data_IF_984524180849
#
_entry.id   IF_984524180849
#
_cell.length_a   1.000
_cell.length_b   1.000
_cell.length_c   1.000
_cell.angle_alpha   90.00
_cell.angle_beta   90.00
_cell.angle_gamma   90.00
#
_symmetry.space_group_name_H-M   'P 1'
#
loop_
_entity.id
_entity.type
_entity.pdbx_description
1 polymer ?
#
# COMPACT_ATOMS: atom_id res chain seq x y z
N UNK A 1 6.20 20.85 1.78
CA UNK A 1 7.11 21.25 2.56
C UNK A 1 7.99 19.65 2.99
N UNK A 2 8.98 19.65 3.20
CA UNK A 2 9.52 18.12 3.05
C UNK A 2 9.20 17.29 4.79
N UNK A 3 8.52 16.35 4.86
CA UNK A 3 8.42 15.40 6.29
C UNK A 3 9.51 15.49 6.62
N UNK A 4 10.10 15.58 8.52
CA UNK A 4 10.90 15.72 9.48
C UNK A 4 11.49 14.63 9.41
N UNK A 5 10.66 13.50 9.61
CA UNK A 5 10.87 12.69 9.69
C UNK A 5 11.59 11.27 8.37
N UNK A 6 11.36 11.70 7.27
CA UNK A 6 11.99 11.37 5.90
C UNK A 6 13.39 12.13 6.07
N UNK A 7 14.48 11.00 6.80
CA UNK A 7 15.94 11.67 7.16
C UNK A 7 16.86 11.21 6.39
N UNK A 8 16.32 11.13 4.92
CA UNK A 8 17.65 10.32 3.20
C UNK A 8 18.40 11.29 3.70
N UNK A 9 17.97 12.96 3.24
CA UNK A 9 19.54 13.45 2.99
C UNK A 9 20.08 13.88 4.04
N UNK A 10 20.14 14.09 5.23
CA UNK A 10 20.50 13.86 6.33
C UNK A 10 21.54 12.86 6.37
N UNK A 11 21.24 11.72 6.09
CA UNK A 11 21.99 10.65 6.40
C UNK A 11 22.94 9.77 5.26
N UNK A 12 22.36 10.40 4.13
CA UNK A 12 23.22 9.51 2.86
C UNK A 12 24.34 10.14 2.38
N UNK A 13 25.13 11.01 3.22
CA UNK A 13 26.42 11.87 2.77
C UNK A 13 27.36 11.22 4.44
N UNK A 14 26.60 10.58 5.50
CA UNK A 14 27.52 9.86 6.78
C UNK A 14 28.72 9.08 6.21
N UNK A 15 30.02 9.38 6.53
CA UNK A 15 30.96 8.66 6.42
C UNK A 15 30.57 7.46 6.17
N UNK A 16 29.45 5.96 6.92
CA UNK A 16 29.31 5.15 6.96
C UNK A 16 28.89 4.41 5.89
N UNK A 17 27.53 5.31 5.35
CA UNK A 17 26.84 5.31 4.38
C UNK A 17 27.80 5.23 2.65
N UNK A 18 28.45 6.55 3.04
CA UNK A 18 29.22 6.78 1.67
C UNK A 18 30.30 5.42 1.51
N UNK A 19 30.73 5.19 2.74
CA UNK A 19 31.70 4.14 2.47
C UNK A 19 31.19 2.71 2.08
N UNK A 20 29.88 2.23 2.52
CA UNK A 20 28.99 1.51 2.64
C UNK A 20 28.56 1.75 0.28
N UNK A 21 28.71 2.63 -0.14
CA UNK A 21 27.98 3.03 -1.51
C UNK A 21 28.92 3.00 -2.50
N UNK A 22 30.44 3.06 -1.92
CA UNK A 22 31.60 3.03 -2.58
C UNK A 22 31.92 1.43 -2.56
N UNK A 23 31.81 1.14 -1.36
CA UNK A 23 32.03 -0.81 -1.50
C UNK A 23 31.01 -1.45 -2.26
N UNK A 24 29.69 -1.16 -2.63
CA UNK A 24 28.62 -1.88 -3.13
C UNK A 24 28.74 -1.44 -4.97
N UNK A 25 29.93 -0.27 -5.00
CA UNK A 25 29.66 -0.13 -6.09
C UNK A 25 30.72 -0.61 -7.33
N UNK A 26 31.64 -0.98 -6.25
CA UNK A 26 33.18 -1.94 -6.44
C UNK A 26 32.74 -3.21 -7.02
N UNK A 27 31.79 -3.66 -5.91
CA UNK A 27 31.28 -5.22 -6.43
C UNK A 27 30.71 -5.48 -7.35
N UNK A 28 29.39 -4.57 -7.31
CA UNK A 28 28.13 -4.74 -8.38
C UNK A 28 28.25 -4.56 -9.08
N UNK A 29 29.01 -3.16 -9.41
CA UNK A 29 28.83 -2.22 -10.68
C UNK A 29 28.06 -1.29 -10.41
N UNK A 30 27.43 -0.55 -9.57
CA UNK A 30 26.38 0.30 -9.62
C UNK A 30 26.11 0.41 -8.03
N UNK A 31 25.99 2.14 -8.37
CA UNK A 31 25.39 2.39 -6.59
C UNK A 31 24.14 2.37 -6.14
N UNK A 32 23.48 1.34 -5.27
CA UNK A 32 22.86 0.87 -4.74
C UNK A 32 21.46 2.08 -4.24
N UNK A 33 22.45 3.06 -4.26
CA UNK A 33 21.38 4.69 -3.81
C UNK A 33 20.60 4.85 -4.77
N UNK A 34 19.11 4.97 -4.16
CA UNK A 34 18.27 5.20 -5.81
C UNK A 34 18.51 7.11 -5.91
N UNK A 35 18.03 7.34 -7.21
CA UNK A 35 18.26 8.73 -7.52
C UNK A 35 17.30 9.77 -6.89
N UNK A 36 17.85 10.65 -7.23
CA UNK A 36 17.22 11.93 -6.92
C UNK A 36 15.84 11.90 -6.45
N UNK A 37 15.31 11.77 -7.73
CA UNK A 37 14.44 12.02 -8.64
C UNK A 37 13.64 10.55 -7.94
N UNK A 38 13.42 9.45 -7.91
CA UNK A 38 12.86 9.05 -7.30
C UNK A 38 12.96 8.93 -5.04
N UNK A 39 14.11 9.19 -4.83
CA UNK A 39 14.07 9.86 -3.49
C UNK A 39 13.03 11.03 -2.83
N UNK A 40 12.49 11.55 -4.14
CA UNK A 40 11.73 12.98 -4.13
C UNK A 40 10.40 12.39 -4.33
N UNK A 41 9.94 11.75 -5.61
CA UNK A 41 8.66 10.80 -5.29
C UNK A 41 8.32 10.43 -4.29
N UNK A 42 8.86 9.48 -4.04
CA UNK A 42 8.76 8.53 -2.25
C UNK A 42 8.76 9.93 -0.81
N UNK A 43 9.31 10.82 -1.11
CA UNK A 43 9.40 11.71 0.26
C UNK A 43 7.90 12.89 0.40
N UNK A 44 7.41 13.06 -1.11
CA UNK A 44 6.90 13.95 -1.41
C UNK A 44 5.11 12.45 -0.87
N UNK A 45 5.03 11.39 -1.27
CA UNK A 45 3.94 10.57 -0.77
C UNK A 45 3.80 10.65 1.02
N UNK A 46 4.86 10.71 1.41
CA UNK A 46 5.15 10.61 2.90
C UNK A 46 3.71 10.64 3.97
N UNK A 47 2.83 11.69 3.36
CA UNK A 47 1.44 11.93 3.87
C UNK A 47 0.33 12.13 3.17
N UNK A 48 0.64 10.82 1.99
CA UNK A 48 -0.55 11.12 0.70
C UNK A 48 -0.57 9.54 1.80
N UNK A 49 -1.98 9.56 2.70
CA UNK A 49 -2.24 8.48 3.07
C UNK A 49 -3.57 7.80 2.26
N UNK A 50 -4.87 7.49 3.19
CA UNK A 50 -6.02 6.95 2.50
C UNK A 50 -7.20 7.08 2.70
N UNK A 51 -7.59 8.12 2.10
CA UNK A 51 -8.89 8.99 2.93
C UNK A 51 -9.96 8.29 2.97
N UNK A 52 -10.35 7.24 1.97
CA UNK A 52 -11.12 6.62 1.68
C UNK A 52 -11.57 5.69 3.03
N UNK A 53 -9.78 4.66 3.06
CA UNK A 53 -10.11 3.82 4.13
C UNK A 53 -10.35 4.50 5.36
N UNK A 54 -9.28 5.84 6.02
CA UNK A 54 -9.63 6.80 6.81
C UNK A 54 -10.99 6.86 7.25
N UNK A 55 -11.61 7.01 6.13
CA UNK A 55 -13.16 7.40 6.17
C UNK A 55 -14.44 5.91 6.63
N UNK A 56 -13.74 5.06 6.24
CA UNK A 56 -14.33 3.75 6.66
C UNK A 56 -13.64 3.31 8.03
N UNK A 57 -12.76 3.62 8.93
CA UNK A 57 -12.36 3.02 9.83
C UNK A 57 -12.91 4.04 10.72
N UNK A 58 -13.11 5.33 10.72
CA UNK A 58 -13.93 6.17 11.58
C UNK A 58 -15.36 5.64 11.50
N UNK A 59 -15.74 5.51 10.83
CA UNK A 59 -17.61 5.20 10.42
C UNK A 59 -17.67 3.81 11.00
N UNK A 60 -17.05 2.93 11.07
CA UNK A 60 -17.53 1.68 10.88
C UNK A 60 -16.95 1.44 12.07
N UNK A 61 -15.86 1.49 12.53
CA UNK A 61 -14.61 0.99 14.50
C UNK A 61 -15.11 1.95 14.58
N UNK A 62 -14.59 2.91 14.74
CA UNK A 62 -14.60 4.24 15.84
C UNK A 62 -15.57 4.77 16.14
N UNK A 63 -16.44 4.97 15.68
CA UNK A 63 -18.17 5.48 15.85
C UNK A 63 -18.86 4.55 16.12
N UNK A 64 -18.41 3.12 15.97
CA UNK A 64 -19.15 1.97 16.32
C UNK A 64 -18.86 1.37 17.54
N UNK A 65 -18.24 0.17 17.52
CA UNK A 65 -17.41 -0.59 17.32
C UNK A 65 -16.02 -1.81 16.73
N UNK A 66 -14.93 -2.14 17.27
CA UNK A 66 -14.25 -2.95 16.82
C UNK A 66 -15.28 -4.29 15.62
N UNK A 67 -15.87 -4.89 16.94
CA UNK A 67 -16.82 -5.98 16.55
C UNK A 67 -18.08 -6.10 15.21
N UNK A 68 -18.58 -4.87 15.46
CA UNK A 68 -19.73 -4.50 14.60
C UNK A 68 -19.12 -3.88 13.15
N UNK A 69 -17.76 -3.05 13.05
CA UNK A 69 -16.96 -3.11 12.10
C UNK A 69 -16.60 -3.75 11.05
N UNK A 70 -15.64 -4.75 12.30
CA UNK A 70 -15.81 -6.64 11.53
C UNK A 70 -16.76 -7.12 11.18
N UNK A 71 -17.86 -7.31 11.49
CA UNK A 71 -18.78 -7.71 10.72
C UNK A 71 -19.25 -7.18 9.61
N UNK A 72 -19.64 -6.15 9.48
CA UNK A 72 -19.63 -5.35 8.43
C UNK A 72 -19.25 -5.39 7.19
N UNK A 73 -17.73 -5.81 7.81
CA UNK A 73 -16.88 -5.39 6.87
C UNK A 73 -16.47 -7.16 6.15
N UNK A 74 -16.68 -7.81 7.19
CA UNK A 74 -17.12 -9.72 6.32
C UNK A 74 -18.24 -10.02 5.46
N UNK A 75 -19.24 -9.44 6.45
CA UNK A 75 -20.97 -9.60 5.45
C UNK A 75 -20.23 -9.41 3.99
N UNK A 76 -19.71 -7.40 3.48
CA UNK A 76 -19.33 -7.26 2.36
C UNK A 76 -18.69 -8.08 1.66
N UNK A 77 -17.65 -8.19 2.22
CA UNK A 77 -16.96 -9.03 1.49
C UNK A 77 -17.52 -10.51 0.80
N UNK A 78 -18.25 -11.23 1.85
CA UNK A 78 -18.67 -12.52 1.24
C UNK A 78 -20.31 -12.01 0.82
N UNK A 79 -20.91 -11.17 0.36
CA UNK A 79 -22.39 -10.92 -0.01
C UNK A 79 -22.27 -9.89 -0.60
N UNK A 80 -21.66 -9.26 -1.01
CA UNK A 80 -21.09 -7.79 -1.55
C UNK A 80 -21.63 -6.30 -1.01
N UNK A 81 -21.53 -5.38 -1.16
CA UNK A 81 -21.96 -3.88 -0.44
C UNK A 81 -23.03 -3.86 -0.49
N UNK A 82 -23.46 -4.04 -1.90
CA UNK A 82 -25.06 -4.16 -2.17
C UNK A 82 -26.50 -5.08 -1.47
N UNK A 83 -26.00 -5.74 -0.92
CA UNK A 83 -26.56 -6.99 0.20
C UNK A 83 -26.54 -6.40 1.56
N UNK A 84 -26.51 -5.00 1.46
CA UNK A 84 -26.60 -4.59 3.42
C UNK A 84 -27.41 -3.20 2.59
N UNK A 85 -28.69 -3.24 3.55
CA UNK A 85 -29.49 -2.58 2.77
C UNK A 85 -29.20 -0.57 3.28
N UNK A 86 -28.77 -0.98 4.59
CA UNK A 86 -28.44 0.15 5.47
C UNK A 86 -26.68 0.57 5.22
N UNK A 87 -26.11 -0.18 4.61
CA UNK A 87 -24.55 0.14 4.73
C UNK A 87 -23.86 1.52 4.43
N UNK A 88 -23.05 1.94 5.80
CA UNK A 88 -22.50 3.18 6.00
C UNK A 88 -22.07 3.42 4.51
N UNK A 89 -21.67 5.10 4.50
CA UNK A 89 -21.71 5.63 3.31
C UNK A 89 -20.43 5.58 3.17
N UNK A 90 -19.14 5.40 3.95
CA UNK A 90 -17.83 5.32 3.88
C UNK A 90 -17.81 4.01 3.31
N UNK A 91 -18.17 3.10 3.74
CA UNK A 91 -17.91 1.59 3.35
C UNK A 91 -18.60 1.39 1.79
N UNK A 92 -19.65 2.27 1.43
CA UNK A 92 -20.07 2.24 -0.03
C UNK A 92 -19.03 2.49 -0.76
N UNK A 93 -18.51 3.78 -0.15
CA UNK A 93 -17.47 4.47 -1.03
C UNK A 93 -16.35 4.05 -1.48
N UNK A 94 -15.81 3.14 -0.20
CA UNK A 94 -14.37 2.06 -0.09
C UNK A 94 -14.69 0.74 -1.28
N UNK A 95 -15.71 0.52 -1.38
CA UNK A 95 -16.18 -0.90 -2.12
C UNK A 95 -16.26 -0.12 -3.46
N UNK A 96 -16.92 1.03 -3.89
CA UNK A 96 -17.06 1.47 -5.47
C UNK A 96 -15.37 1.59 -6.06
N UNK A 97 -14.43 2.17 -4.86
CA UNK A 97 -12.98 1.99 -5.72
C UNK A 97 -12.58 0.94 -5.77
N UNK A 98 -12.59 0.04 -4.52
CA UNK A 98 -12.24 -1.70 -4.61
C UNK A 98 -12.57 -2.42 -6.01
N UNK A 99 -14.00 -2.46 -6.10
CA UNK A 99 -14.79 -3.37 -6.90
C UNK A 99 -14.48 -3.23 -8.27
N UNK A 100 -13.78 -1.56 -8.74
CA UNK A 100 -13.60 -1.71 -10.19
C UNK A 100 -11.96 -1.85 -10.27
N UNK A 101 -11.61 -2.85 -11.33
CA UNK A 101 -10.32 -2.74 -11.69
C UNK A 101 -9.41 -1.21 -12.66
N UNK A 102 -8.33 -1.18 -12.18
CA UNK A 102 -8.30 -0.19 -12.93
C UNK A 102 -7.64 -0.82 -14.47
N UNK A 103 -7.61 0.44 -15.61
CA UNK A 103 -7.45 0.28 -16.76
C UNK A 103 -6.11 -0.93 -17.51
N UNK A 104 -5.23 -0.78 -16.77
CA UNK A 104 -4.14 -1.20 -16.71
C UNK A 104 -4.07 -2.88 -16.34
N UNK A 105 -5.15 -3.29 -15.42
CA UNK A 105 -5.12 -4.49 -15.66
C UNK A 105 -5.82 -5.52 -16.15
N UNK A 106 -4.80 -6.44 -16.43
CA UNK A 106 -4.84 -7.60 -17.00
C UNK A 106 -5.08 -8.80 -16.28
N UNK A 107 -6.26 -9.60 -15.92
CA UNK A 107 -6.97 -10.34 -15.25
C UNK A 107 -6.29 -12.27 -15.52
N UNK A 108 -6.04 -12.52 -16.85
CA UNK A 108 -5.51 -13.39 -17.07
C UNK A 108 -4.06 -13.40 -16.99
N UNK A 109 -3.39 -12.73 -16.97
CA UNK A 109 -1.72 -12.23 -16.35
C UNK A 109 -2.14 -12.34 -14.77
N UNK A 110 -2.74 -11.95 -13.95
CA UNK A 110 -2.92 -11.68 -12.73
C UNK A 110 -3.28 -13.66 -12.21
N UNK A 111 -4.00 -14.11 -13.40
CA UNK A 111 -4.55 -15.74 -12.55
C UNK A 111 -3.13 -16.41 -12.87
N UNK A 112 -2.13 -16.26 -14.39
CA UNK A 112 -0.84 -17.02 -14.36
C UNK A 112 0.10 -16.61 -13.61
N UNK A 113 0.35 -15.37 -12.88
CA UNK A 113 0.90 -15.16 -11.65
C UNK A 113 0.80 -15.80 -10.58
N UNK A 114 -0.60 -15.59 -10.38
CA UNK A 114 -1.32 -16.41 -9.35
C UNK A 114 -0.96 -18.44 -9.23
N UNK A 115 -0.81 -18.43 -10.78
CA UNK A 115 -0.62 -19.84 -10.98
C UNK A 115 1.14 -20.10 -10.36
N UNK A 116 1.55 -19.18 -10.97
CA UNK A 116 3.26 -19.24 -10.90
C UNK A 116 3.30 -19.29 -9.01
N UNK A 117 2.76 -18.05 -8.25
CA UNK A 117 2.95 -18.15 -6.75
C UNK A 117 2.69 -19.41 -6.44
N UNK A 118 1.76 -19.89 -6.59
CA UNK A 118 1.22 -21.30 -5.78
C UNK A 118 1.98 -22.36 -5.62
N UNK A 119 2.60 -22.36 -7.25
CA UNK A 119 3.64 -23.56 -7.44
C UNK A 119 4.70 -23.81 -6.63
N UNK A 120 5.49 -22.70 -6.26
CA UNK A 120 6.73 -21.97 -5.81
C UNK A 120 6.70 -21.47 -4.55
N UNK A 121 5.75 -21.31 -4.24
CA UNK A 121 4.85 -20.90 -2.73
C UNK A 121 5.73 -22.13 -1.73
N UNK A 122 6.78 -21.86 -0.97
CA UNK A 122 6.56 -22.92 0.28
C UNK A 122 5.51 -23.00 1.02
N UNK A 123 4.79 -24.21 1.17
CA UNK A 123 3.27 -24.14 1.63
C UNK A 123 3.23 -23.72 2.91
N UNK A 124 2.12 -22.86 2.95
CA UNK A 124 1.52 -22.04 3.92
C UNK A 124 0.60 -22.54 4.74
#
# INVERSE_FOLDING_TARGET
>A
MEPTEFRYWSRIDEPAVRAARTFAKRLFGFDPAPSEEVVRTFASMYYDADPLAEAFVDECFLARSYDEGRALLERTLAEGVDAIPDAPASLRALFADLDTDPTWVDRERVARGAKVFRRWGTSV
#
